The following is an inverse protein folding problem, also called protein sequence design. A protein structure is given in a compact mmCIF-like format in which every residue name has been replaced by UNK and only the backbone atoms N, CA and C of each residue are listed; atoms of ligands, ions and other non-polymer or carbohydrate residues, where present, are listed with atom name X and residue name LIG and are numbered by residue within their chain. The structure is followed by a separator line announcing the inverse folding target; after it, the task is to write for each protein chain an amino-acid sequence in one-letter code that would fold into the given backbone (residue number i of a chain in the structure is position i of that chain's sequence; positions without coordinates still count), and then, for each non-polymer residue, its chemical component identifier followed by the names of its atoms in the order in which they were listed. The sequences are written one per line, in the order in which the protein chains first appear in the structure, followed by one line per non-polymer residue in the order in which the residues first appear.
data_IF_860453490056
#
_entry.id   IF_860453490056
#
_cell.length_a   1.000
_cell.length_b   1.000
_cell.length_c   1.000
_cell.angle_alpha   90.00
_cell.angle_beta   90.00
_cell.angle_gamma   90.00
#
_symmetry.space_group_name_H-M   'P 1'
#
loop_
_entity.id
_entity.type
_entity.pdbx_description
1 polymer ?
#
# COMPACT_ATOMS: atom_id res chain seq x y z
N UNK A 1 10.64 9.58 22.47
CA UNK A 1 9.64 10.55 21.90
C UNK A 1 10.65 11.22 21.00
N UNK A 2 11.94 11.73 21.02
CA UNK A 2 12.05 12.24 20.01
C UNK A 2 12.37 12.20 18.53
N UNK A 3 12.85 10.81 18.53
CA UNK A 3 13.08 10.31 16.77
C UNK A 3 11.58 10.30 16.17
N UNK A 4 10.29 9.93 16.88
CA UNK A 4 8.93 10.38 16.43
C UNK A 4 9.00 11.85 15.99
N UNK A 5 8.48 12.64 16.83
CA UNK A 5 8.67 13.99 16.40
C UNK A 5 9.35 14.52 15.20
N UNK A 6 10.91 14.15 15.32
CA UNK A 6 11.28 14.27 14.12
C UNK A 6 10.99 13.75 13.16
N UNK A 7 10.58 12.79 13.01
CA UNK A 7 9.90 12.08 11.35
C UNK A 7 8.73 12.51 11.40
N UNK A 8 8.02 12.69 12.51
CA UNK A 8 6.01 13.58 11.83
C UNK A 8 6.84 14.94 10.97
N UNK A 9 7.64 15.54 11.43
CA UNK A 9 8.06 16.98 11.24
C UNK A 9 8.43 16.79 9.64
N UNK A 10 9.44 15.34 9.23
CA UNK A 10 9.85 15.03 8.06
C UNK A 10 8.69 15.00 7.06
N UNK A 11 7.69 14.16 7.79
CA UNK A 11 6.52 13.80 6.58
C UNK A 11 5.86 14.68 6.88
N UNK A 12 5.09 15.38 7.67
CA UNK A 12 4.77 16.83 7.29
C UNK A 12 5.34 17.89 6.32
N UNK A 13 6.47 17.68 6.23
CA UNK A 13 7.37 18.53 5.54
C UNK A 13 7.38 18.23 3.74
N UNK A 14 7.92 17.08 3.49
CA UNK A 14 7.94 16.03 2.39
C UNK A 14 6.06 15.96 1.99
N UNK A 15 5.13 15.50 2.44
CA UNK A 15 3.93 15.74 1.97
C UNK A 15 3.43 17.23 1.72
N UNK A 16 3.87 18.79 2.55
CA UNK A 16 4.10 19.79 1.73
C UNK A 16 4.59 20.32 0.57
N UNK A 17 5.74 19.73 0.38
CA UNK A 17 6.39 19.80 -0.85
C UNK A 17 5.69 19.03 -1.74
N UNK A 18 5.16 17.92 -1.88
CA UNK A 18 4.40 16.96 -2.55
C UNK A 18 3.18 18.07 -3.37
N UNK A 19 2.30 18.91 -2.26
CA UNK A 19 1.41 19.56 -2.46
C UNK A 19 1.69 21.16 -3.18
N UNK A 20 2.38 21.73 -2.46
CA UNK A 20 3.02 23.13 -2.40
C UNK A 20 3.75 23.29 -3.87
N UNK A 21 4.91 22.51 -4.34
CA UNK A 21 5.90 22.34 -5.09
C UNK A 21 5.66 21.42 -6.28
N UNK A 22 5.14 20.48 -6.20
CA UNK A 22 5.33 18.88 -6.83
C UNK A 22 4.23 18.84 -7.82
N UNK A 23 3.28 19.68 -7.12
CA UNK A 23 1.82 18.81 -7.95
C UNK A 23 0.44 20.25 -7.90
N UNK A 24 1.17 21.36 -7.74
CA UNK A 24 0.08 22.43 -7.50
C UNK A 24 -1.04 22.83 -8.61
N UNK A 25 -0.86 22.20 -9.68
CA UNK A 25 -1.62 21.98 -10.54
C UNK A 25 -2.27 20.64 -11.59
N UNK A 26 -3.78 20.75 -10.85
CA UNK A 26 -4.55 19.28 -11.51
C UNK A 26 -4.10 19.51 -12.84
N UNK A 27 -3.02 18.78 -13.32
CA UNK A 27 -2.93 18.07 -14.54
C UNK A 27 -3.26 16.51 -14.61
N UNK A 28 -3.70 16.14 -15.57
CA UNK A 28 -3.80 14.67 -16.55
C UNK A 28 -2.07 14.18 -15.96
N UNK A 29 -1.73 13.46 -15.19
CA UNK A 29 0.23 12.67 -15.03
C UNK A 29 0.35 11.79 -15.88
N UNK A 30 1.34 12.00 -17.05
CA UNK A 30 1.30 11.13 -17.62
C UNK A 30 2.27 9.84 -17.21
N UNK A 31 2.21 8.92 -18.03
CA UNK A 31 3.22 7.48 -17.70
C UNK A 31 4.23 7.42 -16.87
N UNK A 32 5.41 8.75 -17.72
CA UNK A 32 6.62 8.65 -17.73
C UNK A 32 6.90 9.55 -16.35
N UNK A 33 6.02 10.61 -16.36
CA UNK A 33 6.08 11.67 -15.21
C UNK A 33 5.93 10.76 -14.24
N UNK A 34 4.99 10.17 -13.96
CA UNK A 34 4.52 9.09 -12.76
C UNK A 34 5.57 8.16 -12.06
N UNK A 35 6.46 7.64 -13.40
CA UNK A 35 7.84 6.67 -12.96
C UNK A 35 8.73 7.58 -12.66
N UNK A 36 8.83 8.67 -13.02
CA UNK A 36 9.86 9.64 -12.15
C UNK A 36 9.80 10.10 -11.15
N UNK A 37 8.28 10.22 -10.56
CA UNK A 37 7.94 10.60 -9.17
C UNK A 37 8.44 9.55 -8.15
N UNK A 38 7.79 8.25 -9.26
CA UNK A 38 7.63 7.10 -8.57
C UNK A 38 9.27 6.35 -7.77
N UNK A 39 10.19 6.88 -8.78
CA UNK A 39 11.93 7.03 -8.72
C UNK A 39 12.24 7.64 -7.49
N UNK A 40 11.81 8.85 -7.97
CA UNK A 40 12.01 9.94 -6.66
C UNK A 40 11.97 9.59 -5.43
N UNK A 41 10.85 9.10 -5.27
CA UNK A 41 9.76 8.38 -3.78
C UNK A 41 10.84 7.08 -3.36
N UNK A 42 11.07 6.42 -4.08
CA UNK A 42 12.00 5.18 -4.39
C UNK A 42 13.34 6.04 -3.12
N UNK A 43 13.94 6.39 -3.85
CA UNK A 43 15.25 7.20 -3.84
C UNK A 43 15.22 8.22 -2.22
N UNK A 44 14.04 8.76 -1.97
CA UNK A 44 13.92 9.45 -0.75
C UNK A 44 14.00 8.38 0.54
N UNK A 45 13.34 7.44 -0.01
CA UNK A 45 12.97 6.28 1.06
C UNK A 45 14.38 5.02 1.34
N UNK A 46 15.14 5.19 0.27
CA UNK A 46 16.86 4.37 0.61
C UNK A 46 17.61 5.20 1.16
N UNK A 47 17.40 6.79 0.96
CA UNK A 47 18.24 7.54 1.66
C UNK A 47 17.85 7.71 3.12
N UNK A 48 16.63 7.46 3.24
CA UNK A 48 16.18 7.24 4.61
C UNK A 48 16.22 5.69 5.36
N UNK A 49 16.54 4.92 4.63
CA UNK A 49 16.81 3.70 4.97
C UNK A 49 18.70 4.11 5.75
N UNK A 50 19.35 4.59 5.24
CA UNK A 50 20.56 4.93 5.40
C UNK A 50 20.54 6.08 6.96
N UNK A 51 19.49 6.39 6.80
CA UNK A 51 19.32 7.30 8.07
C UNK A 51 19.10 6.31 9.29
N UNK A 52 18.41 5.47 8.82
CA UNK A 52 17.62 4.02 9.53
C UNK A 52 18.87 3.48 10.20
N UNK A 53 19.98 2.90 9.20
CA UNK A 53 21.22 2.45 9.59
C UNK A 53 22.10 3.37 10.78
N UNK A 54 22.74 4.59 10.45
CA UNK A 54 23.45 5.31 11.15
C UNK A 54 22.77 5.90 12.06
N UNK A 55 20.99 6.12 12.40
CA UNK A 55 20.39 6.56 13.57
C UNK A 55 20.34 5.28 14.74
N UNK A 56 20.28 3.69 14.24
CA UNK A 56 20.40 2.79 14.81
C UNK A 56 21.72 2.29 15.15
N UNK A 57 22.90 2.71 14.33
CA UNK A 57 24.49 2.38 14.60
C UNK A 57 24.74 3.00 15.58
N UNK A 58 24.35 4.29 16.23
CA UNK A 58 24.91 5.26 16.99
C UNK A 58 23.81 5.71 18.35
N UNK A 59 22.88 4.91 17.98
CA UNK A 59 21.77 5.19 19.08
C UNK A 59 21.24 6.14 19.77
N UNK A 60 20.93 7.03 18.26
CA UNK A 60 20.26 8.53 18.37
C UNK A 60 19.10 8.81 18.96
N UNK A 61 19.40 9.62 19.90
CA UNK A 61 18.10 9.71 21.34
C UNK A 61 18.14 8.66 21.83
N UNK A 62 18.53 7.27 21.87
CA UNK A 62 18.35 6.51 22.64
C UNK A 62 17.48 5.22 21.98
N UNK A 63 17.00 5.38 20.25
CA UNK A 63 16.92 4.51 19.59
C UNK A 63 17.76 3.27 19.37
N UNK A 64 17.13 1.86 19.54
CA UNK A 64 17.33 0.84 19.08
C UNK A 64 17.57 0.20 20.61
N UNK A 65 17.79 0.71 21.73
CA UNK A 65 17.61 0.41 23.36
C UNK A 65 16.47 0.24 23.96
N UNK A 66 15.69 -0.01 23.07
CA UNK A 66 14.29 0.06 24.09
C UNK A 66 13.41 -1.65 23.53
N UNK A 67 14.01 -2.21 22.78
CA UNK A 67 13.29 -3.51 22.68
C UNK A 67 14.05 -5.10 22.97
N UNK A 68 14.61 -4.80 24.44
CA UNK A 68 14.91 -5.90 24.89
C UNK A 68 16.47 -6.37 24.39
N UNK A 69 16.81 -6.24 23.53
CA UNK A 69 18.13 -6.10 23.17
C UNK A 69 18.68 -5.19 21.99
N UNK A 70 20.16 -4.74 22.18
CA UNK A 70 20.34 -3.12 21.25
C UNK A 70 20.07 -3.52 19.39
N UNK A 71 19.17 -3.46 19.14
CA UNK A 71 19.11 -3.17 17.87
C UNK A 71 20.23 -2.37 16.88
N UNK A 72 20.82 -3.40 16.10
CA UNK A 72 22.29 -2.62 15.38
C UNK A 72 21.58 -1.77 13.91
N UNK A 73 22.21 -0.76 13.37
CA UNK A 73 22.54 -0.39 12.27
C UNK A 73 21.59 -1.12 11.16
N UNK A 74 22.85 -2.44 11.07
CA UNK A 74 22.26 -2.88 9.45
C UNK A 74 21.45 -3.83 9.95
N UNK A 75 20.55 -4.07 11.08
CA UNK A 75 19.70 -5.23 10.95
C UNK A 75 18.25 -4.11 11.06
N UNK A 76 18.50 -2.81 11.52
CA UNK A 76 17.18 -1.83 11.52
C UNK A 76 17.11 -1.65 10.21
N UNK A 77 18.08 -1.44 9.21
CA UNK A 77 18.13 -1.06 7.81
C UNK A 77 17.45 -2.61 6.97
N UNK A 78 17.98 -3.48 7.06
CA UNK A 78 16.91 -4.79 6.61
C UNK A 78 15.53 -4.38 7.20
N UNK A 79 15.63 -4.82 8.49
CA UNK A 79 14.02 -4.52 8.90
C UNK A 79 13.33 -3.52 7.73
N UNK A 80 13.62 -2.08 8.32
CA UNK A 80 13.15 -0.69 7.46
C UNK A 80 13.08 -1.63 6.38
N UNK A 81 13.64 -1.81 4.94
CA UNK A 81 13.62 -1.91 3.62
C UNK A 81 12.83 -2.78 3.53
N UNK A 82 12.54 -4.29 4.28
CA UNK A 82 12.08 -5.29 4.01
C UNK A 82 10.55 -5.02 4.59
N UNK A 83 10.38 -4.15 5.47
CA UNK A 83 8.59 -3.48 5.75
C UNK A 83 8.55 -2.72 4.76
N UNK A 84 9.20 -1.91 4.22
CA UNK A 84 9.11 -0.85 3.21
C UNK A 84 8.80 -1.76 1.95
N UNK A 85 9.34 -2.70 1.10
CA UNK A 85 8.73 -3.71 0.01
C UNK A 85 7.67 -3.97 0.79
N UNK A 86 7.40 -4.82 1.77
CA UNK A 86 6.62 -5.81 2.01
C UNK A 86 4.84 -4.50 1.82
N UNK A 87 5.17 -3.31 2.64
CA UNK A 87 4.23 -2.47 2.30
C UNK A 87 3.94 -1.71 0.77
N UNK A 88 4.90 -1.77 0.15
CA UNK A 88 4.96 -1.28 -1.05
C UNK A 88 4.59 -2.05 -2.08
N UNK A 89 4.61 -3.33 -1.51
CA UNK A 89 3.98 -4.74 -2.35
C UNK A 89 2.28 -4.86 -2.20
N UNK A 90 1.79 -5.06 -1.08
CA UNK A 90 0.31 -4.85 -0.42
C UNK A 90 -0.25 -3.59 -0.95
N UNK A 91 0.18 -2.45 -1.25
CA UNK A 91 -0.49 -1.31 -1.66
C UNK A 91 -0.60 -1.71 -3.56
N UNK A 92 0.33 -2.29 -4.02
CA UNK A 92 -0.37 -2.52 -5.55
C UNK A 92 -1.74 -2.98 -5.20
N UNK A 93 -1.94 -3.72 -4.44
CA UNK A 93 -3.51 -4.47 -4.29
C UNK A 93 -4.37 -3.45 -4.17
N UNK A 94 -3.95 -2.41 -2.95
CA UNK A 94 -4.68 -1.01 -2.52
C UNK A 94 -4.89 -0.64 -3.90
N UNK A 95 -4.24 -0.65 -4.82
CA UNK A 95 -4.27 0.48 -5.92
C UNK A 95 -4.99 -0.02 -6.62
N UNK A 96 -5.01 -1.57 -6.88
CA UNK A 96 -6.78 -1.71 -7.57
C UNK A 96 -8.00 -1.78 -7.04
N UNK A 97 -7.94 -1.73 -5.90
CA UNK A 97 -9.33 -1.25 -5.39
C UNK A 97 -9.75 0.26 -4.94
N UNK A 98 -8.64 1.09 -5.39
CA UNK A 98 -8.92 2.24 -4.98
C UNK A 98 -9.54 2.84 -6.95
N UNK A 99 -9.05 1.93 -7.63
CA UNK A 99 -9.36 2.08 -8.91
C UNK A 99 -11.00 1.60 -9.30
N UNK A 100 -10.62 0.86 -8.41
CA UNK A 100 -12.17 0.31 -8.75
C UNK A 100 -13.51 1.14 -8.07
N UNK A 101 -12.73 1.63 -6.56
CA UNK A 101 -13.90 2.96 -5.93
C UNK A 101 -13.67 4.03 -7.15
N UNK A 102 -12.76 4.30 -7.47
CA UNK A 102 -12.85 5.51 -8.32
C UNK A 102 -13.66 5.13 -9.57
N UNK A 103 -13.90 4.42 -10.56
CA UNK A 103 -14.80 3.66 -11.17
C UNK A 103 -15.95 3.24 -10.59
N UNK A 104 -16.36 3.29 -9.96
CA UNK A 104 -17.65 2.73 -9.05
C UNK A 104 -18.36 3.91 -8.98
N UNK A 105 -18.10 5.53 -8.39
CA UNK A 105 -18.21 6.47 -7.62
C UNK A 105 -18.46 7.66 -8.82
N UNK A 106 -17.92 6.98 -10.26
CA UNK A 106 -17.44 7.75 -11.12
C UNK A 106 -16.99 9.06 -10.65
N UNK A 107 -15.36 9.44 -10.34
CA UNK A 107 -14.53 10.09 -9.96
C UNK A 107 -14.01 10.72 -10.90
N UNK A 108 -14.35 12.28 -11.35
CA UNK A 108 -13.46 12.52 -12.26
C UNK A 108 -11.97 12.87 -11.94
N UNK A 109 -11.21 12.39 -13.08
CA UNK A 109 -9.70 12.18 -13.10
C UNK A 109 -9.00 13.45 -12.12
N UNK A 110 -9.02 14.71 -12.45
CA UNK A 110 -8.56 15.97 -11.97
C UNK A 110 -9.45 15.69 -10.75
N UNK A 111 -10.24 15.18 -9.92
CA UNK A 111 -10.37 15.54 -8.70
C UNK A 111 -9.60 14.00 -7.81
N UNK A 112 -9.64 12.74 -8.42
CA UNK A 112 -9.09 11.73 -8.32
C UNK A 112 -7.25 12.08 -7.36
N UNK A 113 -6.70 13.22 -7.68
CA UNK A 113 -5.06 13.26 -6.73
C UNK A 113 -5.91 13.92 -5.34
N UNK A 114 -6.35 15.03 -5.67
CA UNK A 114 -6.85 15.21 -4.35
C UNK A 114 -7.55 14.56 -3.30
N UNK A 115 -8.35 13.33 -3.68
CA UNK A 115 -9.00 12.20 -2.74
C UNK A 115 -8.12 11.45 -2.59
N UNK A 116 -6.97 11.08 -3.11
CA UNK A 116 -5.49 10.40 -2.93
C UNK A 116 -5.06 11.37 -1.73
N UNK A 117 -4.78 12.45 -1.95
CA UNK A 117 -3.77 12.67 -0.94
C UNK A 117 -4.17 13.24 0.26
N UNK A 118 -5.94 13.66 0.57
CA UNK A 118 -6.60 12.97 1.96
C UNK A 118 -6.54 11.88 2.59
N UNK A 119 -6.03 10.63 1.44
CA UNK A 119 -6.64 9.41 1.70
C UNK A 119 -5.48 9.11 2.20
N UNK A 120 -3.68 9.68 1.95
CA UNK A 120 -2.65 9.29 2.33
C UNK A 120 -2.60 9.82 3.67
N UNK A 121 -3.21 11.16 4.43
CA UNK A 121 -3.51 11.67 5.51
C UNK A 121 -4.06 10.87 6.11
N UNK A 122 -5.29 10.37 5.92
CA UNK A 122 -6.23 9.69 6.89
C UNK A 122 -5.27 8.42 7.12
N UNK A 123 -4.94 7.54 6.05
CA UNK A 123 -3.87 6.19 5.76
C UNK A 123 -2.89 6.71 6.93
N UNK A 124 -1.97 7.77 6.88
CA UNK A 124 -1.19 7.96 8.27
C UNK A 124 -1.67 8.13 9.39
N UNK A 125 -2.92 8.44 10.01
CA UNK A 125 -3.26 8.23 11.16
C UNK A 125 -3.67 7.01 11.35
N UNK A 126 -4.68 6.45 10.45
CA UNK A 126 -4.96 5.54 10.94
C UNK A 126 -4.30 4.03 11.00
N UNK A 127 -3.05 4.38 10.46
CA UNK A 127 -2.51 2.88 10.63
C UNK A 127 -1.06 3.01 11.50
N UNK A 128 -1.22 4.69 11.97
CA UNK A 128 -0.29 4.86 13.31
C UNK A 128 -1.17 4.29 14.22
N UNK A 129 -2.25 4.29 14.57
CA UNK A 129 -3.45 3.88 15.75
C UNK A 129 -3.30 2.17 15.44
N UNK A 130 -3.18 1.88 14.60
CA UNK A 130 -3.14 0.39 13.98
C UNK A 130 -2.13 -0.44 14.55
N UNK A 131 -0.80 0.50 14.33
CA UNK A 131 0.55 -0.37 14.31
C UNK A 131 0.40 0.30 16.04
N UNK A 132 0.14 1.21 16.50
CA UNK A 132 -0.24 1.24 18.35
C UNK A 132 -0.26 0.31 18.97
N UNK A 133 -1.80 -0.37 18.32
CA UNK A 133 -2.63 -0.93 18.82
C UNK A 133 -1.95 -2.34 18.25
N UNK A 134 -1.52 -2.87 17.56
CA UNK A 134 -0.82 -3.96 17.07
C UNK A 134 0.15 -4.20 18.16
N UNK A 135 1.52 -3.28 18.07
CA UNK A 135 2.76 -3.34 19.19
C UNK A 135 2.30 -3.37 20.15
N UNK A 136 0.61 -3.02 21.03
CA UNK A 136 0.90 -2.86 22.30
C UNK A 136 0.18 -4.57 22.71
N UNK A 137 -0.73 -5.17 21.36
CA UNK A 137 -1.07 -6.10 21.25
C UNK A 137 0.07 -7.61 21.14
N UNK A 138 0.97 -7.35 20.38
CA UNK A 138 1.93 -8.13 20.60
C UNK A 138 2.94 -8.29 21.74
N UNK A 139 3.21 -6.86 22.25
CA UNK A 139 3.77 -6.95 23.82
C UNK A 139 3.37 -7.74 24.62
N UNK A 140 2.02 -7.49 24.78
CA UNK A 140 0.81 -7.91 26.18
C UNK A 140 0.79 -9.62 25.54
N UNK A 141 0.46 -9.92 24.76
CA UNK A 141 -0.10 -11.24 24.19
C UNK A 141 1.10 -11.90 23.10
N UNK A 142 2.22 -12.71 23.70
CA UNK A 142 3.11 -13.92 22.87
C UNK A 142 2.29 -14.21 22.03
N UNK A 143 1.37 -14.85 22.57
CA UNK A 143 0.38 -16.11 21.39
C UNK A 143 -0.32 -15.11 20.26
N UNK A 144 -0.46 -14.01 20.08
CA UNK A 144 -0.98 -12.72 18.88
C UNK A 144 0.13 -12.98 17.99
N UNK A 145 0.97 -13.55 17.71
CA UNK A 145 1.56 -13.94 16.48
C UNK A 145 0.89 -15.06 15.63
N UNK A 146 0.55 -16.04 16.68
CA UNK A 146 -0.28 -17.14 15.98
C UNK A 146 -1.51 -16.75 15.16
N UNK A 147 -1.85 -15.59 16.01
CA UNK A 147 -3.14 -14.92 15.43
C UNK A 147 -2.97 -14.30 14.23
N UNK A 148 -2.41 -13.24 13.96
CA UNK A 148 -1.66 -12.75 12.86
C UNK A 148 -1.19 -14.00 11.93
N UNK A 149 -0.40 -14.69 12.11
CA UNK A 149 -0.05 -15.84 11.23
C UNK A 149 -0.71 -16.16 10.45
N UNK A 150 -2.41 -16.60 11.48
CA UNK A 150 -3.29 -17.34 11.07
C UNK A 150 -3.97 -16.46 9.90
N UNK A 151 -4.05 -15.35 10.47
CA UNK A 151 -4.87 -14.36 9.54
C UNK A 151 -4.24 -13.85 8.47
N UNK A 152 -2.68 -14.27 8.20
CA UNK A 152 -1.89 -13.87 6.78
C UNK A 152 -2.11 -14.98 5.81
N UNK A 153 -2.14 -16.47 6.29
CA UNK A 153 -2.40 -17.27 5.88
C UNK A 153 -4.38 -17.57 5.27
N UNK A 154 -5.04 -17.09 6.38
CA UNK A 154 -6.37 -17.20 5.96
C UNK A 154 -7.11 -16.09 4.70
N UNK A 155 -5.98 -15.02 5.08
CA UNK A 155 -6.04 -13.96 3.63
C UNK A 155 -5.72 -14.10 2.22
N UNK A 156 -4.11 -15.22 2.49
CA UNK A 156 -4.18 -15.30 1.26
C UNK A 156 -4.56 -16.85 0.71
N UNK A 157 -5.08 -17.54 1.25
CA UNK A 157 -6.15 -18.70 0.67
C UNK A 157 -7.48 -17.68 -0.03
N UNK A 158 -8.18 -16.94 0.96
CA UNK A 158 -8.87 -16.00 0.31
C UNK A 158 -8.49 -15.81 -0.82
N UNK A 159 -7.68 -14.61 -0.93
CA UNK A 159 -7.38 -13.95 -2.18
C UNK A 159 -6.88 -15.13 -3.59
N UNK A 160 -6.71 -16.54 -3.29
CA UNK A 160 -6.46 -17.99 -4.11
C UNK A 160 -7.44 -18.46 -4.72
N UNK A 161 -8.74 -18.38 -3.16
CA UNK A 161 -9.89 -18.85 -4.32
C UNK A 161 -10.72 -18.07 -5.09
N UNK A 162 -10.77 -16.93 -4.25
CA UNK A 162 -12.24 -15.35 -4.25
C UNK A 162 -11.88 -14.47 -5.53
N UNK A 163 -10.48 -14.81 -6.14
CA UNK A 163 -10.29 -13.37 -6.89
C UNK A 163 -10.93 -12.16 -5.96
N UNK A 164 -10.50 -10.71 -6.63
CA UNK A 164 -11.37 -9.70 -6.17
C UNK A 164 -12.40 -9.63 -6.33
N UNK A 165 -13.30 -10.41 -7.52
CA UNK A 165 -14.41 -9.95 -8.13
C UNK A 165 -15.94 -9.33 -7.26
N UNK A 166 -15.60 -9.54 -6.08
CA UNK A 166 -17.18 -9.08 -5.46
C UNK A 166 -16.99 -7.89 -4.13
N UNK A 167 -15.78 -7.07 -4.20
CA UNK A 167 -16.14 -6.13 -3.19
C UNK A 167 -16.68 -4.96 -3.82
N UNK A 168 -18.32 -4.81 -3.60
CA UNK A 168 -18.84 -3.89 -3.56
C UNK A 168 -18.47 -2.55 -2.72
N UNK A 169 -18.02 -1.66 -3.38
CA UNK A 169 -16.99 -0.43 -2.30
C UNK A 169 -17.81 0.44 -1.67
N UNK A 170 -19.35 0.49 -2.65
CA UNK A 170 -20.40 0.75 -1.62
C UNK A 170 -21.19 0.57 -0.54
N UNK A 171 -20.69 -1.25 -0.31
CA UNK A 171 -21.35 -1.78 1.23
C UNK A 171 -20.32 -1.50 2.27
N UNK A 172 -19.16 -0.63 1.87
CA UNK A 172 -18.37 -0.90 2.89
C UNK A 172 -19.09 -0.35 4.14
N UNK A 173 -18.22 -0.50 5.42
CA UNK A 173 -19.21 -0.45 6.70
C UNK A 173 -19.05 1.25 6.80
N UNK A 174 -17.72 1.74 6.38
CA UNK A 174 -17.62 3.67 6.66
C UNK A 174 -18.62 4.25 6.12
N UNK A 175 -18.66 3.65 4.25
CA UNK A 175 -20.17 4.26 3.50
C UNK A 175 -21.35 4.31 3.81
N UNK A 176 -21.72 3.03 4.51
CA UNK A 176 -23.17 2.71 5.12
C UNK A 176 -23.58 3.40 6.28
N UNK A 177 -22.15 3.65 7.14
CA UNK A 177 -22.51 4.87 8.23
C UNK A 177 -22.69 6.26 8.25
N UNK A 178 -21.41 6.42 6.73
CA UNK A 178 -21.77 7.78 6.82
C UNK A 178 -22.77 8.20 6.17
N UNK A 179 -23.55 6.93 5.39
CA UNK A 179 -24.88 7.68 4.54
C UNK A 179 -25.86 7.22 5.18
N UNK A 180 -25.97 7.07 6.24
CA UNK A 180 -27.00 7.09 7.65
C UNK A 180 -27.28 8.11 8.38
N UNK A 181 -26.25 8.43 8.63
CA UNK A 181 -25.60 9.71 9.25
C UNK A 181 -25.99 11.10 8.72
N UNK A 182 -25.37 11.21 7.56
CA UNK A 182 -25.89 12.65 6.36
C UNK A 182 -25.71 11.99 5.35
N UNK A 183 -27.05 12.95 4.76
CA UNK A 183 -27.66 12.98 3.48
C UNK A 183 -26.31 12.99 2.25
N UNK A 184 -26.44 12.72 0.95
CA UNK A 184 -25.29 12.34 -0.10
C UNK A 184 -26.11 13.36 -0.94
N UNK A 185 -25.82 14.35 -1.86
CA UNK A 185 -25.88 14.75 -3.05
C UNK A 185 -25.68 14.02 -4.00
N UNK A 186 -26.43 14.07 -4.90
CA UNK A 186 -26.43 12.93 -6.91
C UNK A 186 -25.49 13.60 -7.28
N UNK A 187 -24.85 15.12 -7.50
CA UNK A 187 -23.95 15.65 -8.09
C UNK A 187 -22.78 16.21 -7.87
N UNK A 188 -21.45 16.13 -8.12
CA UNK A 188 -20.52 16.88 -8.00
C UNK A 188 -20.56 17.97 -7.39
N UNK A 189 -19.64 18.69 -7.26
CA UNK A 189 -19.69 19.94 -6.60
C UNK A 189 -18.12 20.54 -6.42
N UNK A 190 -17.94 20.43 -7.99
CA UNK A 190 -15.94 20.73 -7.90
C UNK A 190 -15.41 20.02 -7.21
N UNK A 191 -14.35 20.42 -6.53
CA UNK A 191 -13.31 19.82 -5.65
C UNK A 191 -13.69 19.66 -4.08
N UNK A 192 -15.35 20.26 -3.39
CA UNK A 192 -15.63 20.68 -2.74
C UNK A 192 -16.08 18.89 -2.13
N UNK A 193 -16.01 18.54 -0.75
CA UNK A 193 -16.23 17.29 -0.18
C UNK A 193 -17.90 17.13 0.26
N UNK A 194 -18.05 18.60 0.61
CA UNK A 194 -19.70 18.65 1.35
C UNK A 194 -20.29 20.23 0.01
N UNK A 195 -21.59 20.15 -0.07
CA UNK A 195 -22.33 20.79 -0.61
C UNK A 195 -23.63 20.92 -0.17
N UNK A 196 -24.37 22.15 -0.29
CA UNK A 196 -26.14 22.61 -0.18
C UNK A 196 -27.05 22.04 -1.35
N UNK A 197 -27.82 21.46 -0.69
CA UNK A 197 -28.78 20.48 -1.73
C UNK A 197 -29.72 21.66 -2.39
N UNK A 198 -30.09 21.55 -3.60
CA UNK A 198 -31.79 21.98 -3.71
C UNK A 198 -32.92 22.91 -2.55
N UNK A 199 -33.05 21.91 -1.65
CA UNK A 199 -33.44 22.64 -0.14
C UNK A 199 -33.04 22.83 0.78
N UNK A 200 -31.50 23.38 0.63
CA UNK A 200 -31.04 24.15 1.55
C UNK A 200 -30.01 23.43 2.48
N UNK A 201 -30.44 21.78 2.44
CA UNK A 201 -29.49 20.60 3.66
C UNK A 201 -27.99 20.51 2.87
N UNK A 202 -26.98 20.87 3.78
CA UNK A 202 -25.75 20.20 3.81
C UNK A 202 -25.66 18.52 3.65
N UNK A 203 -25.18 18.06 2.27
CA UNK A 203 -24.90 16.94 1.95
C UNK A 203 -23.55 16.97 1.49
N UNK A 204 -23.01 15.64 1.55
CA UNK A 204 -21.52 14.84 1.57
C UNK A 204 -21.76 14.76 -0.18
N UNK A 205 -21.16 15.33 -0.63
CA UNK A 205 -20.44 14.89 -2.43
C UNK A 205 -20.09 13.34 -2.35
N UNK A 206 -20.13 13.23 -3.68
CA UNK A 206 -19.76 11.59 -4.08
C UNK A 206 -18.32 11.37 -4.19
N UNK A 207 -17.64 12.55 -4.07
CA UNK A 207 -16.48 12.77 -3.71
C UNK A 207 -15.92 12.52 -2.58
N UNK A 208 -16.36 13.04 -1.56
CA UNK A 208 -16.30 12.56 -0.12
C UNK A 208 -16.67 10.91 0.07
N UNK A 209 -17.62 10.77 -0.07
CA UNK A 209 -18.49 9.33 -0.01
C UNK A 209 -17.00 8.02 -0.64
N UNK A 210 -16.59 8.58 -1.57
CA UNK A 210 -15.42 7.77 -1.95
C UNK A 210 -14.35 7.91 -1.49
N UNK A 211 -13.93 9.01 -0.55
CA UNK A 211 -12.73 9.20 -0.23
C UNK A 211 -12.86 8.31 1.42
N UNK A 212 -14.06 8.17 2.36
CA UNK A 212 -14.48 7.28 2.90
C UNK A 212 -14.45 6.08 2.47
N UNK A 213 -14.94 5.13 1.49
CA UNK A 213 -14.25 3.85 0.80
C UNK A 213 -13.12 3.38 0.54
N UNK A 214 -12.20 4.78 0.14
CA UNK A 214 -10.57 4.62 0.07
C UNK A 214 -10.24 4.62 1.77
N UNK A 215 -10.50 5.14 2.17
CA UNK A 215 -10.22 4.71 4.03
C UNK A 215 -10.38 3.79 4.57
N UNK A 216 -11.75 3.17 4.03
CA UNK A 216 -12.27 1.82 4.52
C UNK A 216 -11.51 0.91 3.89
N UNK A 217 -11.22 1.04 2.84
CA UNK A 217 -10.67 -0.15 2.11
C UNK A 217 -8.83 -0.24 2.67
N UNK A 218 -8.32 0.89 3.20
CA UNK A 218 -7.00 1.25 3.76
C UNK A 218 -6.70 0.43 4.71
N UNK A 219 -7.52 0.80 5.89
CA UNK A 219 -8.04 0.37 6.96
C UNK A 219 -8.05 -1.33 6.95
N UNK A 220 -9.01 -1.80 5.56
CA UNK A 220 -8.89 -3.71 6.12
C UNK A 220 -7.67 -4.18 5.07
N UNK A 221 -6.84 -3.55 4.37
CA UNK A 221 -5.48 -3.88 3.70
C UNK A 221 -4.38 -3.58 5.06
N UNK A 222 -4.84 -2.72 5.98
CA UNK A 222 -3.45 -2.73 6.96
C UNK A 222 -4.14 -3.58 8.11
N UNK A 223 -5.17 -4.19 8.02
CA UNK A 223 -5.34 -5.48 9.20
C UNK A 223 -4.63 -6.81 8.26
N UNK A 224 -3.99 -6.69 7.01
CA UNK A 224 -3.22 -7.86 6.61
C UNK A 224 -1.60 -6.73 6.93
N UNK A 225 -1.79 -5.79 6.34
CA UNK A 225 0.20 -5.75 6.13
C UNK A 225 0.69 -5.57 7.10
N UNK A 226 -0.38 -5.29 8.43
CA UNK A 226 0.36 -4.43 9.78
C UNK A 226 0.73 -6.11 10.51
N UNK A 227 0.19 -6.55 10.46
CA UNK A 227 0.96 -8.45 10.89
C UNK A 227 1.99 -8.32 10.37
N UNK A 228 2.06 -8.50 8.79
CA UNK A 228 3.15 -8.90 8.20
C UNK A 228 4.40 -7.81 7.95
N UNK A 229 4.54 -6.89 8.66
CA UNK A 229 5.54 -6.11 9.02
C UNK A 229 5.83 -6.21 10.50
N UNK A 230 5.03 -6.78 11.31
CA UNK A 230 5.56 -7.14 12.33
C UNK A 230 6.07 -8.73 12.56
N UNK A 231 6.34 -9.44 11.41
CA UNK A 231 6.50 -10.32 11.34
C UNK A 231 7.89 -10.06 10.97
N UNK A 232 8.61 -8.83 10.53
CA UNK A 232 9.86 -8.15 10.34
C UNK A 232 10.53 -7.67 11.33
N UNK A 233 9.66 -6.70 12.16
CA UNK A 233 10.17 -6.21 13.32
C UNK A 233 9.25 -6.11 14.58
N UNK A 234 9.48 -6.07 15.85
CA UNK A 234 8.72 -5.49 16.75
C UNK A 234 8.88 -4.17 16.90
N UNK A 235 10.12 -3.39 16.61
CA UNK A 235 10.05 -1.86 16.75
C UNK A 235 8.95 -1.30 15.83
N UNK A 236 7.76 -0.65 17.03
CA UNK A 236 6.99 0.18 16.40
C UNK A 236 7.76 1.38 15.63
N UNK A 237 8.82 2.16 15.46
CA UNK A 237 8.92 3.33 14.71
C UNK A 237 9.43 2.48 13.26
N UNK A 238 10.01 1.77 13.52
CA UNK A 238 10.40 0.38 11.84
C UNK A 238 8.84 0.50 11.31
N UNK A 239 8.37 -0.28 12.14
CA UNK A 239 7.11 -0.50 10.99
C UNK A 239 6.45 0.76 10.87
N UNK A 240 6.17 1.58 12.26
CA UNK A 240 5.53 2.79 11.32
C UNK A 240 6.35 3.69 9.93
N UNK A 241 7.98 4.12 10.11
CA UNK A 241 8.55 4.51 9.37
C UNK A 241 8.57 4.12 8.30
N UNK A 242 8.60 2.59 7.79
CA UNK A 242 8.80 2.23 6.95
C UNK A 242 7.37 1.69 6.20
N UNK A 243 5.89 2.37 6.65
CA UNK A 243 5.15 2.10 6.04
C UNK A 243 4.29 3.16 5.71
N UNK A 244 4.65 4.79 6.54
CA UNK A 244 4.31 5.60 5.82
C UNK A 244 5.15 6.49 4.28
N UNK A 245 6.69 5.46 3.72
CA UNK A 245 7.57 5.67 3.30
C UNK A 245 7.25 4.99 2.23
N UNK A 246 6.43 4.04 2.20
CA UNK A 246 5.61 2.85 1.37
C UNK A 246 4.24 3.94 0.43
N UNK A 247 3.72 4.78 1.52
CA UNK A 247 2.46 5.02 0.99
C UNK A 247 2.76 6.64 0.48
N UNK A 248 4.04 7.20 1.10
CA UNK A 248 4.08 8.71 0.53
C UNK A 248 3.68 8.84 -0.88
N UNK A 249 4.96 7.69 -1.67
CA UNK A 249 4.88 7.64 -3.49
C UNK A 249 4.00 6.68 -3.66
N UNK A 250 2.54 6.86 -3.29
CA UNK A 250 1.67 5.89 -3.50
C UNK A 250 0.69 6.84 -4.66
N UNK A 251 0.65 8.07 -4.39
CA UNK A 251 0.01 8.99 -5.93
C UNK A 251 0.29 8.97 -6.98
N UNK A 252 2.03 8.43 -7.42
CA UNK A 252 2.95 9.14 -8.45
C UNK A 252 2.48 7.60 -8.70
N UNK A 253 2.63 6.14 -7.92
CA UNK A 253 2.38 4.77 -8.32
C UNK A 253 0.88 4.60 -9.07
N UNK A 254 -0.46 5.27 -8.32
CA UNK A 254 -1.42 4.75 -8.71
C UNK A 254 -1.77 5.11 -10.40
N UNK A 255 -1.25 6.33 -10.38
CA UNK A 255 -1.05 6.50 -11.93
C UNK A 255 -0.30 6.05 -13.13
N UNK A 256 1.04 5.80 -12.52
CA UNK A 256 1.69 4.68 -13.16
C UNK A 256 0.72 3.19 -13.47
N UNK A 257 0.70 2.93 -12.90
CA UNK A 257 -0.02 1.24 -12.23
C UNK A 257 -1.27 1.05 -12.94
N UNK A 258 -1.89 2.29 -12.75
CA UNK A 258 -3.17 2.06 -13.16
C UNK A 258 -3.27 2.08 -14.71
N UNK A 259 -2.43 2.77 -15.62
CA UNK A 259 -2.05 2.84 -16.78
C UNK A 259 -1.59 1.41 -17.36
N UNK A 260 -1.27 0.60 -16.88
CA UNK A 260 -0.25 -0.76 -16.85
C UNK A 260 -0.85 -1.63 -16.38
N UNK A 261 -2.23 -1.96 -15.70
CA UNK A 261 -3.04 -2.61 -14.42
C UNK A 261 -3.05 -4.08 -15.92
N UNK A 262 -3.50 -4.26 -16.70
CA UNK A 262 -3.71 -5.07 -17.82
C UNK A 262 -1.77 -6.13 -17.87
N UNK A 263 -0.97 -5.20 -17.65
CA UNK A 263 -0.03 -5.92 -17.74
C UNK A 263 0.72 -6.64 -16.43
N UNK A 264 0.25 -6.61 -15.16
CA UNK A 264 0.66 -7.12 -14.25
C UNK A 264 -0.11 -8.35 -13.87
N UNK A 265 -0.38 -9.46 -14.91
CA UNK A 265 -1.44 -10.32 -14.58
C UNK A 265 -0.90 -11.36 -13.45
N UNK A 266 0.35 -11.37 -13.26
CA UNK A 266 1.19 -12.51 -12.03
C UNK A 266 0.99 -11.66 -10.78
N UNK A 267 1.06 -10.21 -10.31
CA UNK A 267 1.10 -9.51 -8.78
C UNK A 267 0.32 -10.62 -7.81
N UNK A 268 -1.00 -10.71 -8.74
CA UNK A 268 -2.09 -11.10 -7.35
C UNK A 268 -1.28 -12.63 -6.78
N UNK A 269 -0.79 -13.34 -7.63
CA UNK A 269 0.05 -14.51 -7.27
C UNK A 269 1.09 -14.80 -6.22
N UNK A 270 1.74 -13.15 -6.45
CA UNK A 270 3.24 -13.23 -5.78
C UNK A 270 2.51 -12.42 -4.42
N UNK A 271 1.47 -11.48 -4.25
CA UNK A 271 1.17 -11.09 -3.01
C UNK A 271 0.31 -12.98 -2.72
N UNK A 272 -0.46 -13.60 -2.85
CA UNK A 272 -0.71 -15.09 -2.22
C UNK A 272 0.58 -15.56 -1.72
N UNK A 273 1.73 -15.96 -2.36
CA UNK A 273 2.49 -16.31 -1.63
C UNK A 273 3.64 -15.38 -1.06
N UNK A 274 3.54 -14.16 -1.08
CA UNK A 274 4.12 -13.34 -0.11
C UNK A 274 3.14 -13.68 1.49
N UNK A 275 2.11 -13.10 1.44
CA UNK A 275 1.07 -13.33 2.79
C UNK A 275 1.33 -14.91 2.86
N UNK A 276 1.70 -15.61 2.19
CA UNK A 276 1.52 -17.05 3.23
C UNK A 276 2.52 -17.61 3.32
N UNK A 277 3.76 -17.16 2.87
CA UNK A 277 5.36 -16.80 3.62
C UNK A 277 5.65 -16.17 4.57
N UNK A 278 4.72 -14.75 4.84
CA UNK A 278 5.09 -13.98 6.19
C UNK A 278 4.22 -15.04 7.41
N UNK A 279 2.43 -15.42 7.01
CA UNK A 279 1.75 -16.16 7.60
C UNK A 279 2.88 -17.61 8.33
N UNK A 280 3.38 -18.24 7.84
CA UNK A 280 3.93 -18.92 8.08
C UNK A 280 5.37 -18.79 8.89
N UNK A 281 6.07 -17.94 8.42
CA UNK A 281 7.12 -17.17 9.24
C UNK A 281 6.86 -17.20 10.74
N UNK A 282 5.53 -16.35 10.84
CA UNK A 282 4.95 -15.45 12.00
C UNK A 282 4.55 -16.98 13.11
N UNK A 283 3.48 -18.00 12.28
CA UNK A 283 3.43 -18.74 12.99
C UNK A 283 4.68 -19.66 13.98
N UNK A 284 5.97 -19.72 12.78
CA UNK A 284 7.30 -20.39 13.17
C UNK A 284 7.77 -19.42 14.28
N UNK A 285 7.74 -18.49 14.64
CA UNK A 285 8.34 -17.30 15.06
C UNK A 285 9.48 -17.96 16.29
N UNK A 286 8.28 -18.36 17.29
CA UNK A 286 8.91 -19.18 18.39
C UNK A 286 9.54 -20.64 18.17
N UNK A 287 9.57 -20.93 16.96
CA UNK A 287 10.26 -22.80 17.05
C UNK A 287 11.54 -22.09 16.08
N UNK A 288 11.08 -21.79 15.04
CA UNK A 288 12.88 -21.35 14.12
C UNK A 288 12.20 -19.88 13.49
N UNK A 289 13.22 -19.24 14.04
CA UNK A 289 13.16 -17.76 13.85
C UNK A 289 14.19 -17.11 12.73
N UNK A 290 13.12 -16.96 11.56
CA UNK A 290 13.99 -16.80 10.22
C UNK A 290 14.05 -15.13 10.24
N UNK A 291 15.75 -14.70 9.57
CA UNK A 291 16.38 -13.78 9.65
C UNK A 291 15.48 -13.02 8.97
N UNK A 292 15.62 -11.47 9.57
CA UNK A 292 14.81 -10.08 8.12
C UNK A 292 15.56 -10.34 7.24
N UNK A 293 16.64 -10.83 6.85
CA UNK A 293 17.68 -10.77 5.50
C UNK A 293 17.11 -12.00 4.52
N UNK A 294 16.47 -13.11 5.04
CA UNK A 294 16.10 -14.58 4.75
C UNK A 294 14.82 -14.05 4.09
N UNK A 295 14.13 -13.34 4.99
CA UNK A 295 12.63 -12.75 4.34
C UNK A 295 12.38 -11.93 3.45
N UNK A 296 14.04 -11.09 3.36
CA UNK A 296 13.71 -10.40 2.47
C UNK A 296 14.77 -10.72 1.20
N UNK A 297 15.11 -11.77 0.62
CA UNK A 297 15.80 -12.08 -0.38
C UNK A 297 14.40 -13.57 -0.88
N UNK A 298 13.63 -13.76 -0.27
CA UNK A 298 12.27 -14.78 -0.07
C UNK A 298 11.32 -13.45 -0.63
N UNK A 299 10.97 -12.45 -0.25
CA UNK A 299 10.02 -11.35 -1.02
C UNK A 299 10.65 -10.96 -2.10
N UNK A 300 11.65 -10.67 -2.31
CA UNK A 300 12.38 -10.11 -3.52
C UNK A 300 12.50 -11.01 -4.88
N UNK A 301 12.41 -12.35 -4.12
CA UNK A 301 12.08 -13.68 -5.26
C UNK A 301 11.30 -13.54 -5.44
N UNK A 302 9.85 -13.81 -4.58
CA UNK A 302 8.38 -13.67 -4.77
C UNK A 302 8.18 -12.68 -6.17
N UNK A 303 8.60 -11.43 -5.67
CA UNK A 303 8.08 -10.30 -6.38
C UNK A 303 8.80 -10.35 -7.58
N UNK A 304 9.79 -10.58 -7.60
CA UNK A 304 10.72 -10.47 -8.66
C UNK A 304 10.33 -11.35 -10.08
N UNK A 305 10.53 -12.91 -9.56
CA UNK A 305 9.50 -13.43 -10.40
C UNK A 305 8.02 -13.21 -10.90
N UNK A 306 7.19 -13.02 -10.10
CA UNK A 306 6.00 -12.78 -10.56
C UNK A 306 6.01 -11.29 -11.66
N UNK A 307 6.69 -10.38 -11.82
CA UNK A 307 7.27 -9.11 -12.34
C UNK A 307 7.82 -9.67 -13.92
N UNK A 308 8.65 -10.38 -13.66
CA UNK A 308 9.51 -11.01 -14.48
C UNK A 308 8.33 -12.10 -15.80
N UNK A 309 7.31 -13.05 -14.82
CA UNK A 309 6.75 -13.61 -15.69
C UNK A 309 5.61 -12.57 -16.39
N UNK A 310 5.34 -11.86 -15.45
CA UNK A 310 4.19 -10.35 -16.30
C UNK A 310 4.57 -10.02 -17.27
N UNK A 311 5.93 -9.63 -17.25
CA UNK A 311 6.53 -8.99 -18.58
C UNK A 311 6.86 -9.74 -19.60
N UNK A 312 6.72 -11.40 -19.54
CA UNK A 312 7.29 -12.21 -20.44
C UNK A 312 5.56 -12.69 -20.99
N UNK A 313 5.32 -12.79 -20.12
CA UNK A 313 3.72 -12.84 -21.02
C UNK A 313 3.37 -12.06 -21.95
N UNK A 314 3.34 -10.77 -21.59
CA UNK A 314 2.81 -9.91 -22.51
C UNK A 314 3.52 -9.51 -23.46
N UNK A 315 5.47 -10.03 -23.29
CA UNK A 315 5.58 -9.88 -24.99
C UNK A 315 5.40 -11.39 -25.63
N UNK A 316 5.28 -12.28 -25.04
CA UNK A 316 4.53 -13.89 -25.62
C UNK A 316 3.02 -13.31 -26.60
N UNK A 317 2.57 -12.73 -25.90
CA UNK A 317 0.95 -12.10 -26.51
C UNK A 317 1.42 -11.23 -27.46
N UNK A 318 2.26 -10.46 -26.98
CA UNK A 318 2.01 -9.19 -28.57
C UNK A 318 2.88 -9.68 -29.85
N UNK A 319 4.01 -10.52 -29.55
CA UNK A 319 4.60 -11.41 -30.28
C UNK A 319 3.73 -12.43 -31.28
N UNK A 320 2.43 -13.12 -30.83
CA UNK A 320 1.58 -13.97 -31.22
C UNK A 320 0.72 -12.86 -31.91
N UNK A 321 0.28 -11.66 -31.49
CA UNK A 321 -0.50 -10.89 -32.37
C UNK A 321 -0.05 -10.34 -33.97
N UNK A 322 1.85 -10.32 -33.74
CA UNK A 322 2.47 -9.85 -34.65
C UNK A 322 3.13 -11.01 -35.86
N UNK A 323 2.36 -12.13 -35.44
CA UNK A 323 2.88 -13.11 -36.69
C UNK A 323 1.90 -12.79 -37.59
N UNK A 324 2.08 -12.75 -38.82
CA UNK A 324 1.15 -12.80 -40.26
C UNK A 324 0.43 -14.41 -39.78
N UNK A 325 -0.93 -14.29 -40.36
CA UNK A 325 -1.35 -15.35 -40.28
C UNK A 325 -1.23 -16.64 -41.46
N UNK A 326 -1.58 -17.68 -40.90
CA UNK A 326 -0.51 -18.49 -41.47
C UNK A 326 -1.45 -18.63 -43.11
N UNK A 327 -0.28 -18.41 -44.27
CA UNK A 327 -0.89 -18.56 -45.39
C UNK A 327 -1.76 -19.74 -45.82
N UNK A 328 -2.89 -19.61 -46.19
CA UNK A 328 -3.62 -20.92 -46.53
C UNK A 328 -2.75 -21.30 -47.91
N UNK A 329 -2.38 -22.76 -47.57
CA UNK A 329 -1.81 -23.85 -48.62
C UNK A 329 -3.11 -23.52 -49.62
N UNK A 330 -2.72 -22.85 -50.84
CA UNK A 330 -3.86 -23.28 -51.87
C UNK A 330 -3.84 -24.52 -52.48
N UNK A 331 -4.63 -25.28 -51.54
CA UNK A 331 -4.64 -26.45 -52.06
C UNK A 331 -5.78 -26.30 -52.86
N UNK A 332 -5.34 -26.06 -54.45
CA UNK A 332 -6.00 -26.44 -55.61
C UNK A 332 -5.65 -27.07 -56.33
N UNK A 333 -6.16 -28.30 -56.84
CA UNK A 333 -6.48 -29.67 -57.03
C UNK A 333 -5.49 -29.92 -57.61
#
# INVERSE_FOLDING_TARGET
MIPWVLFLVLVFALLAVDLGVVNREAHVVSIRESLRWTLVWIAVSLAFNAVVYFAYEHHWFGIGRHIGHDLGGREAAIQFFTGYVIEKSLSVDNIFVIALIFSHFRVPKQHQHRTLFWGIVGAVVMRGAMIAAGAALIARFDWMAYVFGALLLFTAVRMMVGGHGDVDPSRSLLVRIARRIYPVSGEFDGPRFFTRTAAGTRAMTPMFVALLAVEGADVLFAVDSIPAVFAVTRDPFLVFTSNIFAILGLRALYFALAAAMDRFRYIQASLVFLLSFIGVKMILQHHFPIPAWVSLVVIGGILGTGVAASVWANIKVARLHAAPPPQEEDDTP
#
